data_IF_532392695444
#
_entry.id   IF_532392695444
#
_cell.length_a   1.000
_cell.length_b   1.000
_cell.length_c   1.000
_cell.angle_alpha   90.00
_cell.angle_beta   90.00
_cell.angle_gamma   90.00
#
_symmetry.space_group_name_H-M   'P 1'
#
loop_
_entity.id
_entity.type
_entity.pdbx_description
1 polymer ?
#
# COMPACT_ATOMS: atom_id res chain seq x y z
N UNK A 1 -27.05 -12.17 0.41
CA UNK A 1 -26.21 -12.92 1.56
C UNK A 1 -25.43 -12.00 1.93
N UNK A 2 -25.34 -12.10 3.46
CA UNK A 2 -24.80 -11.50 4.45
C UNK A 2 -23.29 -12.39 3.65
N UNK A 3 -21.97 -11.49 3.66
CA UNK A 3 -20.90 -11.90 3.69
C UNK A 3 -20.78 -12.97 4.53
N UNK A 4 -19.78 -14.10 4.59
CA UNK A 4 -18.98 -14.91 5.18
C UNK A 4 -18.77 -14.16 6.36
N UNK A 5 -18.46 -14.78 7.69
CA UNK A 5 -17.15 -14.23 9.12
C UNK A 5 -15.90 -14.36 8.55
N UNK A 6 -15.54 -15.31 7.46
CA UNK A 6 -14.25 -15.16 6.78
C UNK A 6 -13.84 -13.99 6.25
N UNK A 7 -15.00 -13.67 4.70
CA UNK A 7 -14.62 -12.48 4.25
C UNK A 7 -14.83 -10.98 4.54
N UNK A 8 -15.31 -11.03 5.86
CA UNK A 8 -15.77 -9.77 6.95
C UNK A 8 -13.82 -9.79 7.62
N UNK A 9 -13.47 -10.98 8.39
CA UNK A 9 -12.19 -10.81 9.11
C UNK A 9 -11.70 -10.19 7.79
N UNK A 10 -10.99 -10.90 6.97
CA UNK A 10 -10.09 -10.31 5.81
C UNK A 10 -10.64 -9.18 5.01
N UNK A 11 -11.54 -8.65 4.89
CA UNK A 11 -11.98 -7.34 4.13
C UNK A 11 -11.39 -6.44 5.74
N UNK A 12 -11.56 -6.33 6.94
CA UNK A 12 -11.27 -5.73 8.18
C UNK A 12 -9.68 -5.72 8.20
N UNK A 13 -8.91 -7.02 8.30
CA UNK A 13 -7.83 -6.70 8.08
C UNK A 13 -6.77 -6.08 6.61
N UNK A 14 -7.02 -6.47 5.41
CA UNK A 14 -7.07 -5.80 4.86
C UNK A 14 -7.05 -4.52 4.48
N UNK A 15 -8.28 -4.12 5.38
CA UNK A 15 -8.17 -2.19 5.61
C UNK A 15 -7.77 -1.97 6.70
N UNK A 16 -7.42 -2.61 7.89
CA UNK A 16 -6.74 -2.25 8.61
C UNK A 16 -4.71 -1.88 8.20
N UNK A 17 -4.48 -3.00 7.59
CA UNK A 17 -3.17 -2.88 6.84
C UNK A 17 -2.94 -1.89 5.70
N UNK A 18 -3.77 -1.17 4.76
CA UNK A 18 -4.24 -0.60 3.75
C UNK A 18 -3.76 0.83 4.48
N UNK A 19 -4.25 1.25 5.70
CA UNK A 19 -4.82 2.37 6.03
C UNK A 19 -3.59 2.48 7.28
N UNK A 20 -2.52 1.78 7.32
CA UNK A 20 -1.65 1.49 8.26
C UNK A 20 -1.82 0.99 9.45
N UNK A 21 -2.89 1.05 10.44
CA UNK A 21 -3.30 0.58 11.63
C UNK A 21 -2.80 -0.20 12.04
N UNK A 22 -2.33 -1.60 10.92
CA UNK A 22 -1.39 -2.11 10.97
C UNK A 22 -0.25 -2.42 10.10
N UNK A 23 0.59 -1.74 10.55
CA UNK A 23 2.10 -1.52 9.57
C UNK A 23 2.43 -2.37 9.78
N UNK A 24 3.79 -2.59 8.46
CA UNK A 24 4.89 -3.28 8.36
C UNK A 24 5.50 -3.84 9.72
N UNK A 25 5.71 -5.40 10.04
CA UNK A 25 6.36 -6.04 11.42
C UNK A 25 5.61 -5.67 12.42
N UNK A 26 4.11 -5.60 12.19
CA UNK A 26 3.63 -5.79 13.29
C UNK A 26 3.20 -6.98 13.41
N UNK A 27 3.14 -7.06 15.13
CA UNK A 27 2.77 -8.73 14.75
C UNK A 27 1.12 -8.99 15.42
N UNK A 28 0.88 -9.76 14.68
CA UNK A 28 -0.97 -10.43 14.83
C UNK A 28 -0.69 -11.74 15.37
N UNK A 29 -1.61 -11.89 16.49
CA UNK A 29 -1.94 -13.40 16.57
C UNK A 29 -3.55 -13.71 16.46
N UNK A 30 -3.76 -15.07 16.07
CA UNK A 30 -5.01 -15.89 15.88
C UNK A 30 -6.19 -15.26 16.94
N UNK A 31 -5.46 -15.46 18.30
CA UNK A 31 -6.60 -15.58 19.60
C UNK A 31 -6.58 -13.69 19.67
N UNK A 32 -5.64 -12.90 19.97
CA UNK A 32 -6.03 -11.67 19.84
C UNK A 32 -7.31 -11.18 18.67
N UNK A 33 -6.68 -11.50 17.57
CA UNK A 33 -8.07 -10.99 16.60
C UNK A 33 -9.40 -11.99 16.78
N UNK A 34 -9.50 -12.73 17.28
CA UNK A 34 -10.78 -13.45 17.43
C UNK A 34 -11.40 -13.12 18.28
N UNK A 35 -10.57 -12.38 19.67
CA UNK A 35 -11.33 -11.75 21.00
C UNK A 35 -11.28 -10.18 19.87
N UNK A 36 -10.73 -9.65 19.50
CA UNK A 36 -11.44 -8.26 18.79
C UNK A 36 -12.79 -8.25 17.67
N UNK A 37 -12.32 -9.09 16.53
CA UNK A 37 -13.33 -8.64 15.96
C UNK A 37 -15.26 -9.86 16.94
N UNK A 38 -14.96 -10.13 17.97
CA UNK A 38 -15.96 -11.16 18.90
C UNK A 38 -16.22 -12.05 18.12
N UNK A 39 -15.07 -13.16 17.30
CA UNK A 39 -15.26 -13.96 16.63
C UNK A 39 -14.85 -15.32 17.12
N UNK A 40 -14.94 -16.75 16.71
CA UNK A 40 -14.38 -17.56 17.11
C UNK A 40 -12.90 -17.62 16.38
N UNK A 41 -12.05 -18.75 16.49
CA UNK A 41 -10.79 -18.67 16.09
C UNK A 41 -10.64 -18.96 14.83
N UNK A 42 -11.78 -19.85 14.54
CA UNK A 42 -11.50 -20.82 12.83
C UNK A 42 -11.59 -19.58 11.67
N UNK A 43 -12.75 -18.38 11.58
CA UNK A 43 -12.82 -18.05 10.55
C UNK A 43 -11.47 -16.50 10.50
N UNK A 44 -10.69 -16.07 11.97
CA UNK A 44 -9.57 -15.97 11.86
C UNK A 44 -8.63 -16.20 11.00
N UNK A 45 -8.14 -18.01 11.03
CA UNK A 45 -7.31 -18.68 10.94
C UNK A 45 -7.14 -18.85 9.03
N UNK A 46 -8.94 -18.81 9.08
CA UNK A 46 -8.81 -19.13 7.43
C UNK A 46 -8.37 -17.33 7.08
N UNK A 47 -9.19 -16.30 7.13
CA UNK A 47 -8.56 -15.00 6.97
C UNK A 47 -7.17 -15.00 7.04
N UNK A 48 -6.32 -15.29 7.81
CA UNK A 48 -5.02 -15.39 7.78
C UNK A 48 -3.92 -15.98 7.12
N UNK A 49 -4.77 -17.48 6.52
CA UNK A 49 -4.14 -17.72 5.60
C UNK A 49 -4.21 -17.18 3.81
N UNK A 50 -5.10 -16.57 3.83
CA UNK A 50 -6.10 -15.72 2.44
C UNK A 50 -4.96 -14.84 2.89
N UNK A 51 -5.01 -14.25 3.68
CA UNK A 51 -3.92 -12.95 3.68
C UNK A 51 -2.12 -13.19 3.58
N UNK A 52 -1.81 -14.30 4.24
CA UNK A 52 -0.49 -14.92 3.90
C UNK A 52 -0.20 -14.93 2.26
N UNK A 53 -1.36 -16.17 1.80
CA UNK A 53 -1.33 -16.57 0.40
C UNK A 53 -1.00 -15.16 -0.46
N UNK A 54 -2.04 -14.37 -0.31
CA UNK A 54 -1.79 -13.10 -1.13
C UNK A 54 -0.80 -12.07 -0.67
N UNK A 55 0.57 -12.38 0.39
CA UNK A 55 1.31 -11.73 0.43
C UNK A 55 1.27 -10.90 1.40
N UNK A 56 0.04 -10.14 2.03
CA UNK A 56 -0.02 -9.18 3.17
C UNK A 56 0.81 -9.73 4.62
N UNK A 57 0.47 -11.35 4.83
CA UNK A 57 1.61 -11.59 6.03
C UNK A 57 2.88 -12.64 5.68
N UNK A 58 3.64 -12.44 6.55
CA UNK A 58 4.93 -13.48 6.51
C UNK A 58 4.86 -14.39 7.90
N UNK A 59 5.64 -15.29 8.25
CA UNK A 59 5.61 -15.98 9.38
C UNK A 59 6.56 -14.90 10.15
N UNK A 60 6.49 -15.35 11.78
CA UNK A 60 6.51 -14.32 12.54
C UNK A 60 7.72 -15.89 12.54
N UNK A 61 8.61 -15.43 13.53
CA UNK A 61 9.67 -16.05 14.67
C UNK A 61 8.80 -16.52 16.17
N UNK A 62 8.12 -17.56 16.54
CA UNK A 62 7.29 -18.20 17.39
C UNK A 62 6.11 -17.90 17.00
N UNK A 63 5.03 -17.98 17.94
CA UNK A 63 3.69 -17.75 17.65
C UNK A 63 3.34 -16.69 16.91
N UNK A 64 2.04 -16.26 16.36
CA UNK A 64 1.17 -15.21 15.45
C UNK A 64 2.28 -15.10 14.01
N UNK A 65 1.36 -14.37 13.47
CA UNK A 65 2.25 -13.39 12.38
C UNK A 65 2.38 -12.12 11.62
N UNK A 66 3.35 -11.77 11.25
CA UNK A 66 3.93 -10.33 10.74
C UNK A 66 3.37 -10.02 9.62
N UNK A 67 2.99 -8.53 10.21
CA UNK A 67 2.44 -8.05 8.50
C UNK A 67 3.68 -7.63 7.40
N UNK A 68 3.41 -8.45 6.39
CA UNK A 68 4.57 -8.78 5.62
C UNK A 68 5.34 -7.21 5.54
N UNK A 69 6.90 -6.72 5.26
CA UNK A 69 6.90 -5.64 4.78
C UNK A 69 6.50 -5.24 3.26
N UNK A 70 6.76 -3.59 3.00
CA UNK A 70 6.65 -3.61 1.83
C UNK A 70 7.84 -3.31 1.12
N UNK A 71 8.50 -4.41 -0.04
CA UNK A 71 9.30 -4.39 -0.79
C UNK A 71 9.35 -3.47 -2.14
N UNK A 72 10.06 -2.65 -2.18
CA UNK A 72 10.47 -1.79 -3.82
C UNK A 72 9.76 -2.74 -5.06
N UNK A 73 10.44 -3.67 -5.04
CA UNK A 73 10.93 -4.65 -5.86
C UNK A 73 9.28 -5.38 -6.30
N UNK A 74 8.57 -6.12 -4.91
CA UNK A 74 7.32 -6.40 -5.02
C UNK A 74 6.29 -5.29 -5.54
N UNK A 75 6.07 -3.68 -4.97
CA UNK A 75 5.70 -2.92 -5.50
C UNK A 75 6.12 -2.54 -6.97
N UNK A 76 7.23 -2.65 -7.78
CA UNK A 76 7.39 -2.35 -8.72
C UNK A 76 6.39 -3.57 -9.75
N UNK A 77 6.54 -5.20 -9.61
CA UNK A 77 5.90 -5.72 -10.27
C UNK A 77 4.52 -5.83 -10.31
N UNK A 78 3.98 -5.00 -9.21
CA UNK A 78 2.58 -5.13 -9.18
C UNK A 78 1.72 -3.91 -10.00
N UNK A 79 2.94 -2.59 -10.19
CA UNK A 79 2.76 -1.21 -10.93
C UNK A 79 2.99 -2.00 -12.28
N UNK A 80 3.53 -2.74 -12.83
CA UNK A 80 4.06 -3.87 -13.95
C UNK A 80 2.87 -4.37 -14.40
N UNK A 81 2.11 -5.39 -13.77
CA UNK A 81 1.11 -5.85 -13.67
C UNK A 81 -0.57 -5.19 -13.93
N UNK A 82 -0.15 -3.72 -13.22
CA UNK A 82 -1.08 -3.00 -12.89
C UNK A 82 -0.74 -2.06 -14.33
N UNK A 83 0.13 -1.80 -14.58
CA UNK A 83 0.08 -0.96 -16.31
C UNK A 83 -0.67 -2.05 -16.81
N UNK A 84 -0.42 -3.15 -17.73
CA UNK A 84 -0.54 -4.05 -18.29
C UNK A 84 -2.18 -4.08 -18.08
N UNK A 85 -2.96 -4.59 -17.43
CA UNK A 85 -4.48 -4.44 -17.34
C UNK A 85 -5.22 -3.08 -17.42
N UNK A 86 -4.47 -2.14 -16.73
CA UNK A 86 -4.93 -0.53 -17.20
C UNK A 86 -4.68 -0.20 -18.57
N UNK A 87 -3.82 -0.44 -19.53
CA UNK A 87 -4.20 -0.45 -20.58
C UNK A 87 -4.75 -0.94 -21.56
N UNK A 88 -4.80 -2.08 -21.32
CA UNK A 88 -5.67 -2.97 -21.62
C UNK A 88 -7.45 -2.70 -21.67
N UNK A 89 -7.65 -2.44 -20.63
CA UNK A 89 -9.16 -1.75 -19.58
C UNK A 89 -9.56 -0.11 -20.56
N UNK A 90 -8.58 0.59 -20.55
CA UNK A 90 -8.57 1.61 -21.82
C UNK A 90 -8.65 1.68 -22.85
N UNK A 91 -8.03 0.86 -23.53
CA UNK A 91 -7.92 0.55 -24.97
C UNK A 91 -9.72 -0.10 -25.28
N UNK A 92 -9.85 -1.07 -24.55
CA UNK A 92 -11.30 -1.56 -24.65
C UNK A 92 -12.49 -0.60 -24.46
N UNK A 93 -12.27 -0.16 -23.10
CA UNK A 93 -13.33 1.08 -23.02
C UNK A 93 -13.66 2.09 -24.03
N UNK A 94 -12.18 3.00 -24.32
CA UNK A 94 -12.33 3.79 -25.54
C UNK A 94 -12.55 3.23 -27.19
N UNK A 95 -12.47 2.51 -26.90
CA UNK A 95 -13.13 1.72 -28.62
C UNK A 95 -14.42 1.50 -28.78
N UNK A 96 -15.23 1.62 -27.09
CA UNK A 96 -17.07 1.81 -26.87
C UNK A 96 -16.98 3.18 -26.81
N UNK A 97 -16.23 4.17 -26.37
CA UNK A 97 -16.46 5.36 -25.98
C UNK A 97 -17.18 5.76 -24.86
N UNK A 98 -16.71 4.48 -23.52
CA UNK A 98 -17.87 4.29 -22.62
C UNK A 98 -17.33 5.51 -21.74
N UNK A 99 -18.77 6.04 -20.96
CA UNK A 99 -18.68 6.93 -20.39
C UNK A 99 -18.19 6.58 -18.40
N UNK A 100 -17.00 7.41 -17.92
CA UNK A 100 -16.97 6.70 -16.70
C UNK A 100 -17.83 8.26 -15.75
N UNK A 101 -18.18 7.83 -14.79
CA UNK A 101 -19.11 8.44 -13.92
C UNK A 101 -18.24 10.26 -13.52
N UNK A 102 -18.42 11.35 -13.69
CA UNK A 102 -17.90 12.05 -13.27
C UNK A 102 -17.65 12.51 -11.81
N UNK A 103 -18.55 12.13 -11.17
CA UNK A 103 -18.56 12.06 -9.96
C UNK A 103 -16.84 11.76 -8.72
N UNK A 104 -16.66 9.96 -9.03
CA UNK A 104 -15.84 9.20 -8.97
C UNK A 104 -14.46 10.77 -9.58
N UNK A 105 -14.15 11.31 -9.96
CA UNK A 105 -13.13 12.55 -9.92
C UNK A 105 -13.22 13.26 -9.05
N UNK A 106 -15.08 13.83 -8.82
CA UNK A 106 -15.14 14.88 -7.76
C UNK A 106 -15.02 14.42 -6.16
N UNK A 107 -15.27 13.20 -5.97
CA UNK A 107 -15.27 12.49 -5.19
C UNK A 107 -13.62 12.59 -4.26
N UNK A 108 -13.17 12.16 -5.52
CA UNK A 108 -11.51 12.14 -5.03
C UNK A 108 -10.63 13.70 -5.05
N UNK A 109 -11.09 14.31 -5.92
CA UNK A 109 -10.86 15.71 -5.45
C UNK A 109 -11.45 16.25 -4.24
N UNK A 110 -12.37 15.84 -3.53
CA UNK A 110 -12.58 16.40 -2.36
C UNK A 110 -12.36 15.55 -1.42
N UNK A 111 -12.05 14.43 -1.07
CA UNK A 111 -10.87 13.48 -0.40
C UNK A 111 -9.83 14.21 -0.13
N UNK A 112 -9.17 15.11 -1.12
CA UNK A 112 -8.19 15.50 -1.33
C UNK A 112 -7.83 16.33 -0.99
N UNK A 113 -9.55 17.27 -0.60
CA UNK A 113 -8.72 18.82 -0.16
C UNK A 113 -9.52 18.45 1.13
N UNK A 114 -9.99 17.31 1.71
CA UNK A 114 -10.09 17.47 3.21
C UNK A 114 -9.11 16.34 3.77
N UNK A 115 -8.12 16.27 3.39
CA UNK A 115 -6.68 15.67 3.60
C UNK A 115 -7.05 13.79 4.06
N UNK A 116 -8.34 13.38 3.67
CA UNK A 116 -9.29 12.19 4.16
C UNK A 116 -8.53 10.70 3.16
N UNK A 117 -7.23 10.46 3.90
CA UNK A 117 -6.18 9.44 3.35
C UNK A 117 -7.39 8.11 2.95
N UNK A 118 -7.74 7.62 4.00
CA UNK A 118 -8.67 6.43 3.22
C UNK A 118 -9.88 6.75 2.28
N UNK A 119 -10.49 8.16 2.56
CA UNK A 119 -11.57 8.19 0.96
C UNK A 119 -10.74 8.28 -0.30
N UNK A 120 -9.62 8.92 -0.18
CA UNK A 120 -8.78 9.57 -1.45
C UNK A 120 -7.97 7.90 -1.86
N UNK A 121 -7.88 7.33 -0.98
CA UNK A 121 -7.24 5.55 -1.40
C UNK A 121 -8.93 5.10 -2.53
N UNK A 122 -9.49 5.22 -1.37
CA UNK A 122 -11.05 4.55 -1.46
C UNK A 122 -11.45 4.92 -2.94
N UNK A 123 -11.41 6.71 -3.54
CA UNK A 123 -11.58 7.08 -4.82
C UNK A 123 -11.08 6.53 -6.00
N UNK A 124 -9.67 6.42 -5.74
CA UNK A 124 -8.20 6.07 -6.95
C UNK A 124 -8.87 4.83 -7.04
N UNK A 125 -9.41 3.80 -6.02
CA UNK A 125 -9.86 1.97 -6.37
C UNK A 125 -11.28 2.41 -6.97
N UNK A 126 -11.88 3.39 -7.01
CA UNK A 126 -12.97 3.39 -7.40
C UNK A 126 -13.27 3.34 -8.79
N UNK A 127 -12.11 4.51 -9.09
CA UNK A 127 -12.56 5.30 -10.58
C UNK A 127 -11.18 4.03 -11.16
N UNK A 128 -10.55 3.44 -10.82
CA UNK A 128 -10.00 2.23 -11.88
C UNK A 128 -10.51 0.74 -11.76
N UNK A 129 -11.80 1.08 -10.63
CA UNK A 129 -12.38 -0.16 -11.01
C UNK A 129 -13.72 0.16 -12.12
N UNK A 130 -14.24 1.11 -12.25
CA UNK A 130 -14.79 1.84 -13.12
C UNK A 130 -14.72 1.94 -14.80
N UNK A 131 -12.77 1.95 -14.62
CA UNK A 131 -12.34 1.52 -16.03
C UNK A 131 -12.65 0.40 -16.30
N UNK A 132 -11.71 -0.82 -15.17
CA UNK A 132 -12.27 -1.68 -15.49
C UNK A 132 -13.63 -2.65 -16.08
N UNK A 133 -14.66 -1.63 -15.14
CA UNK A 133 -16.13 -2.22 -15.45
C UNK A 133 -16.32 -1.89 -17.02
N UNK A 134 -15.79 -0.84 -17.30
CA UNK A 134 -15.99 0.11 -18.71
C UNK A 134 -15.68 -0.59 -19.91
N UNK A 135 -14.34 -1.30 -20.09
CA UNK A 135 -13.89 -2.45 -20.40
C UNK A 135 -14.80 -3.08 -21.37
N UNK A 136 -15.53 -3.34 -20.12
CA UNK A 136 -16.30 -4.96 -20.71
C UNK A 136 -16.01 -6.02 -20.51
N UNK A 137 -14.44 -6.32 -20.10
CA UNK A 137 -14.24 -7.81 -20.00
C UNK A 137 -14.45 -7.76 -18.19
N UNK A 138 -14.56 -9.15 -17.69
CA UNK A 138 -15.12 -8.91 -16.26
C UNK A 138 -13.53 -9.11 -15.85
N UNK A 139 -12.90 -10.47 -16.45
CA UNK A 139 -11.52 -10.92 -16.08
C UNK A 139 -10.35 -10.16 -15.93
N UNK A 140 -10.46 -8.62 -16.27
CA UNK A 140 -9.65 -7.56 -15.97
C UNK A 140 -9.65 -7.33 -14.01
N UNK A 141 -11.17 -6.68 -14.03
CA UNK A 141 -11.54 -6.51 -12.93
C UNK A 141 -11.25 -7.60 -11.66
N UNK A 142 -11.33 -9.17 -11.70
CA UNK A 142 -10.80 -9.75 -11.10
C UNK A 142 -9.54 -9.96 -11.12
N UNK A 143 -8.52 -10.04 -11.94
CA UNK A 143 -7.34 -10.25 -12.11
C UNK A 143 -6.90 -8.72 -11.39
N UNK A 144 -6.76 -7.37 -11.49
CA UNK A 144 -6.86 -6.31 -10.66
C UNK A 144 -7.11 -6.48 -8.69
N UNK A 145 -8.32 -7.12 -8.89
CA UNK A 145 -8.72 -7.12 -7.66
C UNK A 145 -7.79 -7.96 -6.63
N UNK A 146 -7.30 -8.76 -7.14
CA UNK A 146 -6.09 -9.45 -6.36
C UNK A 146 -4.89 -8.61 -5.66
N UNK A 147 -4.67 -7.50 -6.41
CA UNK A 147 -3.33 -6.40 -5.97
C UNK A 147 -3.49 -5.66 -5.64
N UNK A 148 -4.97 -5.10 -5.83
CA UNK A 148 -5.48 -3.80 -4.80
C UNK A 148 -4.72 -3.43 -3.43
N UNK A 149 -5.18 -4.52 -2.67
CA UNK A 149 -4.60 -4.59 -1.72
C UNK A 149 -3.29 -4.52 -1.21
N UNK A 150 -2.03 -4.50 -2.29
CA UNK A 150 -1.16 -4.20 -1.79
C UNK A 150 -0.68 -2.77 -2.58
N UNK A 151 -1.16 -2.09 -3.45
CA UNK A 151 -1.31 -0.67 -3.96
C UNK A 151 -2.16 -0.01 -2.71
N UNK A 152 -3.57 -0.37 -2.27
CA UNK A 152 -3.71 0.29 -1.44
C UNK A 152 -2.53 0.47 0.25
N UNK A 153 -2.04 -0.43 0.41
CA UNK A 153 -1.20 -0.34 1.28
C UNK A 153 0.66 0.31 0.76
N UNK A 154 0.71 0.49 -0.09
CA UNK A 154 1.73 1.42 -0.78
C UNK A 154 1.34 2.62 -1.03
N UNK A 155 -0.14 3.46 -1.37
CA UNK A 155 -0.62 4.72 -1.19
C UNK A 155 -0.84 4.96 0.35
N UNK A 156 -1.32 3.80 1.30
CA UNK A 156 -1.16 4.78 2.79
C UNK A 156 0.02 5.39 3.37
N UNK A 157 1.44 4.24 2.80
CA UNK A 157 2.72 4.17 3.00
C UNK A 157 2.96 5.89 2.69
N UNK A 158 2.76 6.08 1.05
CA UNK A 158 3.53 7.41 0.72
C UNK A 158 2.38 8.63 0.77
N UNK A 159 1.12 8.11 0.71
CA UNK A 159 0.48 9.56 0.97
C UNK A 159 0.39 10.26 2.59
N UNK A 160 0.74 9.32 3.47
CA UNK A 160 0.79 10.30 4.91
C UNK A 160 1.64 11.36 5.06
N UNK A 161 2.48 11.46 3.87
CA UNK A 161 3.29 12.78 3.62
C UNK A 161 2.17 13.92 3.36
N UNK A 162 3.07 15.25 3.65
CA UNK A 162 2.27 16.39 2.70
C UNK A 162 1.77 16.36 1.60
N UNK A 163 1.79 15.14 0.60
CA UNK A 163 2.26 15.47 -0.78
C UNK A 163 1.27 14.73 -1.89
N UNK A 164 0.02 14.07 -1.23
CA UNK A 164 -0.92 13.72 -2.57
C UNK A 164 -0.78 14.68 -3.46
N UNK A 165 -0.17 14.08 -4.60
CA UNK A 165 -0.29 15.13 -5.66
C UNK A 165 -1.63 15.05 -6.64
N UNK A 166 -2.03 16.77 -6.61
CA UNK A 166 -2.98 17.40 -7.48
C UNK A 166 -3.47 16.94 -8.68
N UNK A 167 -2.21 16.60 -9.08
CA UNK A 167 -2.33 16.17 -10.74
C UNK A 167 -3.05 15.09 -10.97
N UNK A 168 -2.79 14.03 -9.75
CA UNK A 168 -3.36 12.40 -10.23
C UNK A 168 -4.87 13.03 -10.80
N UNK A 169 -5.53 13.69 -9.64
CA UNK A 169 -7.21 13.73 -10.43
C UNK A 169 -7.23 14.56 -11.66
N UNK A 170 -6.57 14.98 -11.86
CA UNK A 170 -6.11 15.82 -13.44
C UNK A 170 -5.89 14.88 -14.19
N UNK A 171 -4.68 13.76 -14.05
CA UNK A 171 -4.51 12.65 -14.91
C UNK A 171 -5.81 11.79 -14.78
N UNK A 172 -6.70 11.40 -13.72
CA UNK A 172 -7.95 10.47 -14.59
C UNK A 172 -9.06 11.09 -14.79
N UNK A 173 -9.04 12.59 -14.57
CA UNK A 173 -9.87 13.13 -15.55
C UNK A 173 -9.67 13.09 -17.13
N UNK A 174 -8.60 13.57 -17.29
CA UNK A 174 -7.84 13.30 -18.92
C UNK A 174 -8.24 11.88 -19.75
N UNK A 175 -7.64 11.06 -18.42
CA UNK A 175 -7.78 9.37 -19.44
C UNK A 175 -9.48 9.57 -19.25
N UNK A 176 -10.61 9.81 -18.26
CA UNK A 176 -11.56 9.55 -18.64
C UNK A 176 -12.48 10.18 -20.14
N UNK A 177 -11.78 11.50 -19.99
CA UNK A 177 -12.18 12.54 -21.24
C UNK A 177 -11.83 11.56 -22.19
N UNK A 178 -10.71 11.10 -22.72
CA UNK A 178 -9.84 10.20 -23.74
C UNK A 178 -10.32 8.94 -24.06
N UNK A 179 -11.20 8.67 -23.19
CA UNK A 179 -11.94 7.05 -23.24
C UNK A 179 -13.24 7.60 -23.78
N UNK A 180 -14.11 8.60 -23.62
CA UNK A 180 -15.67 9.21 -23.86
C UNK A 180 -15.38 9.91 -25.26
N UNK A 181 -14.09 10.03 -25.26
CA UNK A 181 -13.83 10.87 -26.93
C UNK A 181 -13.63 9.73 -27.74
N UNK A 182 -13.42 8.58 -27.26
CA UNK A 182 -12.86 7.60 -28.28
C UNK A 182 -11.62 7.67 -28.63
N UNK A 183 -10.53 8.21 -27.81
CA UNK A 183 -9.14 8.44 -28.69
C UNK A 183 -8.09 7.21 -27.84
N UNK A 184 -8.50 6.29 -28.47
CA UNK A 184 -7.67 4.89 -27.97
C UNK A 184 -6.24 5.25 -27.63
N UNK A 185 -5.66 5.67 -28.39
CA UNK A 185 -3.96 5.85 -28.75
C UNK A 185 -4.31 7.05 -27.64
N UNK A 186 -4.59 8.18 -27.33
CA UNK A 186 -4.11 8.92 -26.43
C UNK A 186 -4.86 8.29 -24.72
N UNK A 187 -5.79 7.60 -24.53
CA UNK A 187 -5.71 7.20 -23.50
C UNK A 187 -4.74 6.19 -22.82
N UNK A 188 -4.52 5.30 -23.77
CA UNK A 188 -2.98 4.49 -23.64
C UNK A 188 -2.35 5.14 -22.96
N UNK A 189 -2.00 5.98 -23.41
CA UNK A 189 -0.39 7.23 -23.32
C UNK A 189 -0.66 7.66 -22.14
N UNK A 190 -2.20 8.45 -22.09
CA UNK A 190 -2.16 9.02 -20.07
C UNK A 190 -2.31 8.13 -19.23
N UNK A 191 -3.03 7.02 -19.69
CA UNK A 191 -3.35 5.76 -18.47
C UNK A 191 -1.35 5.27 -18.10
N UNK A 192 -0.56 5.43 -19.42
CA UNK A 192 0.81 4.37 -19.15
C UNK A 192 1.83 5.63 -17.89
N UNK A 193 1.26 6.77 -18.70
CA UNK A 193 2.20 8.07 -17.84
C UNK A 193 1.94 8.24 -16.61
N UNK A 194 0.63 7.94 -16.11
CA UNK A 194 -0.21 8.04 -15.18
C UNK A 194 0.82 7.20 -13.92
N UNK A 195 0.65 5.41 -14.84
CA UNK A 195 0.87 4.37 -13.76
C UNK A 195 2.33 4.18 -13.65
N UNK A 196 2.76 4.72 -14.64
CA UNK A 196 4.88 4.70 -14.53
C UNK A 196 4.84 5.90 -13.32
N UNK A 197 4.32 7.16 -13.83
CA UNK A 197 4.59 7.98 -12.60
C UNK A 197 4.44 7.73 -11.28
N UNK A 198 3.27 7.29 -11.04
CA UNK A 198 3.11 6.53 -9.81
C UNK A 198 3.44 5.34 -8.89
N UNK A 199 4.03 4.45 -10.06
CA UNK A 199 4.92 3.66 -9.59
C UNK A 199 6.75 4.10 -9.23
N UNK A 200 6.77 4.96 -9.90
CA UNK A 200 8.05 5.41 -9.51
C UNK A 200 7.99 6.67 -8.05
N UNK A 201 7.06 7.84 -8.23
CA UNK A 201 7.15 7.62 -6.80
C UNK A 201 6.97 7.38 -5.55
N UNK A 202 5.85 6.42 -5.76
CA UNK A 202 6.27 5.42 -4.19
C UNK A 202 7.31 4.66 -4.18
N UNK A 203 7.95 4.18 -5.26
CA UNK A 203 9.09 3.45 -5.26
C UNK A 203 10.10 4.09 -4.61
N UNK A 204 10.66 5.60 -5.26
CA UNK A 204 11.56 5.97 -4.58
C UNK A 204 11.50 6.63 -2.99
N UNK A 205 10.13 6.80 -2.50
CA UNK A 205 9.75 6.89 -1.28
C UNK A 205 9.84 6.12 -0.30
N UNK A 206 10.07 4.17 -0.67
CA UNK A 206 9.90 3.52 -0.26
C UNK A 206 11.33 3.04 0.03
N UNK A 207 11.96 3.45 -0.68
CA UNK A 207 13.75 3.51 -0.90
C UNK A 207 14.31 4.17 0.08
N UNK A 208 13.71 5.88 0.00
CA UNK A 208 14.66 6.35 1.33
C UNK A 208 14.01 6.43 2.67
N UNK A 209 12.55 5.24 2.84
CA UNK A 209 12.45 4.91 3.94
C UNK A 209 12.70 4.51 4.82
N UNK A 210 13.53 2.99 3.63
CA UNK A 210 14.40 1.59 4.36
C UNK A 210 16.09 2.60 4.15
N UNK A 211 16.37 3.29 3.67
CA UNK A 211 17.84 3.98 3.72
C UNK A 211 17.46 4.24 5.08
N UNK A 212 16.66 4.92 5.57
CA UNK A 212 16.58 6.06 6.65
C UNK A 212 16.43 5.20 7.75
N UNK A 213 15.18 3.87 7.59
CA UNK A 213 15.40 3.11 8.76
C UNK A 213 16.79 2.60 9.09
N UNK A 214 17.67 1.80 7.83
CA UNK A 214 19.02 1.10 8.09
C UNK A 214 19.59 1.84 8.41
N UNK A 215 20.39 3.75 8.26
CA UNK A 215 20.66 4.43 8.75
C UNK A 215 20.68 4.41 10.49
N UNK A 216 19.28 4.57 10.85
CA UNK A 216 18.99 4.52 12.28
C UNK A 216 19.23 3.43 13.01
N UNK A 217 19.51 2.37 12.54
CA UNK A 217 19.21 1.18 13.10
C UNK A 217 20.98 0.95 13.47
N UNK A 218 22.09 0.98 12.02
CA UNK A 218 23.33 1.24 12.30
C UNK A 218 23.88 2.32 13.42
N UNK A 219 23.36 3.21 13.33
CA UNK A 219 23.40 4.49 14.47
C UNK A 219 22.96 3.69 16.19
N UNK A 220 22.19 3.31 16.15
CA UNK A 220 21.36 2.51 17.46
C UNK A 220 22.25 1.19 17.97
N UNK A 221 23.23 0.17 16.57
CA UNK A 221 23.75 -0.59 16.78
C UNK A 221 24.90 -0.19 17.15
N UNK A 222 25.97 1.22 16.69
CA UNK A 222 27.36 1.97 16.80
C UNK A 222 27.04 2.17 18.68
N UNK A 223 26.07 2.82 18.94
CA UNK A 223 25.69 3.33 19.97
C UNK A 223 26.17 2.26 21.30
N UNK A 224 25.33 1.33 20.70
CA UNK A 224 25.31 0.17 21.88
C UNK A 224 26.64 -0.73 22.14
N UNK A 225 27.19 -0.81 20.83
CA UNK A 225 28.54 -1.23 21.35
C UNK A 225 29.77 -0.81 21.61
N UNK A 226 29.56 1.10 21.68
CA UNK A 226 30.10 2.31 22.62
C UNK A 226 30.12 2.23 23.83
N UNK A 227 28.53 2.16 24.11
CA UNK A 227 28.32 1.80 25.60
C UNK A 227 28.90 0.29 26.12
N UNK A 228 28.65 -0.23 25.53
CA UNK A 228 29.32 -1.80 25.64
C UNK A 228 30.78 -1.98 26.12
N UNK A 229 31.38 -1.56 25.28
CA UNK A 229 32.95 -0.90 25.23
C UNK A 229 33.42 0.02 26.61
N UNK A 230 32.49 0.86 26.65
CA UNK A 230 33.05 1.64 27.60
C UNK A 230 32.56 1.16 29.42
N UNK A 231 31.49 0.60 29.31
CA UNK A 231 31.26 -0.52 30.42
C UNK A 231 32.12 -1.51 30.67
N UNK A 232 32.66 -2.07 29.82
CA UNK A 232 33.82 -2.99 29.90
C UNK A 232 35.59 -2.75 30.31
N UNK A 233 35.40 -1.05 29.86
CA UNK A 233 37.00 -0.91 30.87
C UNK A 233 37.46 -0.96 32.09
N UNK A 234 38.34 -1.34 32.23
CA UNK A 234 38.83 -1.72 33.71
C UNK A 234 39.02 -0.10 34.38
N UNK A 235 37.95 -0.39 36.03
CA UNK A 235 38.00 0.77 37.16
C UNK A 235 38.84 2.01 36.61
N UNK A 236 40.35 1.32 36.45
CA UNK A 236 41.57 2.40 36.11
C UNK A 236 41.93 3.33 35.15
N UNK A 237 40.61 2.76 34.09
CA UNK A 237 40.63 3.79 32.62
C UNK A 237 39.56 4.53 32.72
N UNK A 238 38.78 4.52 33.89
CA UNK A 238 37.33 5.21 34.00
C UNK A 238 37.37 6.54 34.49
N UNK A 239 39.12 6.57 35.45
CA UNK A 239 39.31 7.83 35.60
C UNK A 239 39.86 8.85 35.01
N UNK A 240 39.50 9.45 34.84
CA UNK A 240 40.57 10.80 33.97
C UNK A 240 41.94 11.00 34.83
N UNK A 241 42.77 11.54 34.47
CA UNK A 241 43.55 11.64 34.82
C UNK A 241 43.63 12.63 36.27
N UNK A 242 43.42 12.78 37.33
CA UNK A 242 43.71 13.27 38.19
C UNK A 242 44.39 14.99 38.20
N UNK A 243 43.95 15.91 38.07
CA UNK A 243 44.32 17.10 38.82
C UNK A 243 45.46 17.02 39.40
N UNK A 244 46.43 16.85 39.66
CA UNK A 244 47.40 17.03 40.50
C UNK A 244 47.97 18.66 40.64
N UNK A 245 47.50 19.13 41.47
CA UNK A 245 47.69 20.56 41.44
C UNK A 245 49.67 20.59 42.19
#
# INVERSE_FOLDING_TARGET
VAPDLVEQVYAALVKAIGSGALAPGDRVTQEQLARQFKVSRQPVLQALRLLRRDGLLCDAPGRGVLIAPLEANSLRWVYQLRGALDDLAVSLAAAQRARIDPTLIRDGRDALARSNLPDLIDADVAFHSALYQASGNPMILEAAGRHWSHIRRAMGVFLHGEHAPRIVWDEHAAIAEAVAAGEVERARQLSQTHTHRASEAMVAQLEVRHRCAHGAAAEALDRSQTEALDRSKPEALRRGPSEAA
#
